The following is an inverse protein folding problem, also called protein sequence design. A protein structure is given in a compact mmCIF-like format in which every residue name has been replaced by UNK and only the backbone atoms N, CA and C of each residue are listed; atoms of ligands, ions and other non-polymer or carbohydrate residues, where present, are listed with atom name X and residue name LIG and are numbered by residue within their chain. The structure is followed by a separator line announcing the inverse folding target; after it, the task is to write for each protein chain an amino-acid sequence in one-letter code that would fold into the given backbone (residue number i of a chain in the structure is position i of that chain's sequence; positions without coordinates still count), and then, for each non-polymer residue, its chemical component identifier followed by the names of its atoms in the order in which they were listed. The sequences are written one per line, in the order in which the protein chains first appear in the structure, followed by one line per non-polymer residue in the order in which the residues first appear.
data_IF_005580536075
#
_entry.id   IF_005580536075
#
_cell.length_a   1.000
_cell.length_b   1.000
_cell.length_c   1.000
_cell.angle_alpha   90.00
_cell.angle_beta   90.00
_cell.angle_gamma   90.00
#
_symmetry.space_group_name_H-M   'P 1'
#
loop_
_entity.id
_entity.type
_entity.pdbx_description
1 polymer ?
#
# COMPACT_ATOMS: atom_id res chain seq x y z
N UNK A 1 -11.35 7.59 -5.66
CA UNK A 1 -10.75 6.82 -4.67
C UNK A 1 -11.71 6.36 -3.26
N UNK A 2 -12.45 5.34 -3.83
CA UNK A 2 -13.54 4.98 -2.89
C UNK A 2 -13.22 4.22 -0.88
N UNK A 3 -11.91 3.15 -1.72
CA UNK A 3 -11.47 2.84 -0.40
C UNK A 3 -10.92 3.80 0.51
N UNK A 4 -10.02 4.47 0.05
CA UNK A 4 -9.28 5.44 0.88
C UNK A 4 -10.55 6.39 1.36
N UNK A 5 -11.71 7.00 1.27
CA UNK A 5 -12.82 7.50 1.48
C UNK A 5 -13.87 7.12 2.74
N UNK A 6 -13.53 5.00 1.82
CA UNK A 6 -14.28 4.48 3.16
C UNK A 6 -13.42 4.02 4.38
N UNK A 7 -11.98 4.23 4.43
CA UNK A 7 -11.31 4.34 5.43
C UNK A 7 -11.57 5.52 6.44
N UNK A 8 -11.60 6.32 5.55
CA UNK A 8 -11.15 7.46 6.38
C UNK A 8 -13.18 7.63 7.23
N UNK A 9 -13.69 7.45 6.72
CA UNK A 9 -15.27 7.09 7.33
C UNK A 9 -15.56 6.35 8.20
N UNK A 10 -14.43 5.00 8.44
CA UNK A 10 -14.31 4.31 9.56
C UNK A 10 -13.26 5.09 10.37
N UNK A 11 -12.80 5.97 10.16
CA UNK A 11 -11.77 6.68 11.16
C UNK A 11 -10.70 7.07 11.38
N UNK A 12 -10.10 6.28 10.15
CA UNK A 12 -8.42 6.57 9.86
C UNK A 12 -8.57 8.06 9.53
N UNK A 13 -7.17 8.74 10.00
CA UNK A 13 -6.68 10.32 9.66
C UNK A 13 -6.60 10.54 8.35
N UNK A 14 -7.35 11.20 7.74
CA UNK A 14 -6.54 11.58 6.05
C UNK A 14 -5.36 11.64 5.77
N UNK A 15 -4.96 12.34 6.89
CA UNK A 15 -3.29 12.83 6.75
C UNK A 15 -2.15 11.21 6.82
N UNK A 16 -2.94 10.61 7.27
CA UNK A 16 -1.88 9.34 6.99
C UNK A 16 -2.08 8.01 5.98
N UNK A 17 -3.03 8.83 5.03
CA UNK A 17 -3.24 8.14 3.71
C UNK A 17 -2.84 8.74 2.70
N UNK A 18 -1.89 7.47 1.41
CA UNK A 18 -1.88 8.16 0.30
C UNK A 18 -2.80 7.05 -0.41
N UNK A 19 -3.04 7.58 -1.60
CA UNK A 19 -4.15 7.08 -2.91
C UNK A 19 -3.29 6.78 -3.99
N UNK A 20 -2.83 6.08 -4.31
CA UNK A 20 -2.28 5.79 -6.10
C UNK A 20 -3.00 4.42 -6.78
N UNK A 21 -2.83 4.82 -7.97
CA UNK A 21 -3.84 4.12 -8.59
C UNK A 21 -2.69 3.95 -10.30
N UNK A 22 -2.34 2.28 -10.36
CA UNK A 22 -1.15 1.55 -11.38
C UNK A 22 -2.19 2.19 -12.22
N UNK A 23 -3.24 1.33 -12.71
CA UNK A 23 -3.63 1.13 -14.17
C UNK A 23 -3.01 0.11 -14.77
N UNK A 24 -3.32 -0.19 -15.94
CA UNK A 24 -2.53 -1.02 -16.51
C UNK A 24 -0.92 -1.46 -16.53
N UNK A 25 -0.09 -0.53 -16.27
CA UNK A 25 1.46 -0.19 -16.32
C UNK A 25 1.99 -1.65 -14.90
N UNK A 26 0.87 -1.95 -13.56
CA UNK A 26 1.23 -2.93 -12.82
C UNK A 26 0.60 -4.53 -13.04
N UNK A 27 0.98 -5.22 -13.69
CA UNK A 27 -0.16 -6.42 -13.96
C UNK A 27 0.64 -7.18 -12.96
N UNK A 28 -0.24 -8.13 -12.33
CA UNK A 28 0.06 -9.02 -11.48
C UNK A 28 0.01 -10.66 -12.20
N UNK A 29 -0.56 -10.39 -13.47
CA UNK A 29 -0.90 -11.62 -14.50
C UNK A 29 -0.74 -10.94 -15.70
N UNK A 30 -0.41 -11.66 -17.09
CA UNK A 30 -0.63 -11.37 -18.35
C UNK A 30 -1.44 -10.56 -18.65
N UNK A 31 -1.97 -9.85 -19.34
CA UNK A 31 -3.64 -9.31 -19.61
C UNK A 31 -3.95 -9.85 -21.07
N UNK A 32 -4.35 -11.67 -21.08
CA UNK A 32 -4.10 -12.24 -22.30
C UNK A 32 -5.62 -12.92 -22.06
N UNK A 33 -5.76 -13.03 -20.79
CA UNK A 33 -7.49 -14.05 -20.42
C UNK A 33 -8.32 -13.36 -19.89
N UNK A 34 -9.54 -13.54 -19.66
CA UNK A 34 -10.55 -12.60 -18.78
C UNK A 34 -10.05 -12.92 -17.47
N UNK A 35 -9.41 -14.27 -17.02
CA UNK A 35 -9.28 -14.73 -15.77
C UNK A 35 -7.74 -13.77 -15.08
N UNK A 36 -6.80 -13.79 -16.06
CA UNK A 36 -5.99 -12.99 -15.64
C UNK A 36 -6.22 -11.60 -15.86
N UNK A 37 -6.66 -10.57 -16.55
CA UNK A 37 -7.58 -9.68 -16.31
C UNK A 37 -8.12 -9.24 -14.77
N UNK A 38 -8.64 -10.17 -14.68
CA UNK A 38 -9.85 -10.01 -13.63
C UNK A 38 -9.00 -10.15 -12.42
N UNK A 39 -7.85 -10.79 -12.03
CA UNK A 39 -6.95 -11.01 -11.08
C UNK A 39 -6.02 -9.46 -11.40
N UNK A 40 -5.82 -8.72 -12.36
CA UNK A 40 -4.74 -7.36 -11.92
C UNK A 40 -5.94 -6.35 -11.30
N UNK A 41 -7.46 -6.36 -11.62
CA UNK A 41 -8.25 -5.48 -10.75
C UNK A 41 -8.51 -5.80 -9.67
N UNK A 42 -6.81 -5.38 -8.75
CA UNK A 42 -6.87 -5.45 -7.74
C UNK A 42 -6.56 -4.34 -7.09
N UNK A 43 -6.42 -3.76 -5.38
CA UNK A 43 -6.69 -3.21 -4.64
C UNK A 43 -5.40 -3.61 -3.68
N UNK A 44 -3.93 -2.68 -3.32
CA UNK A 44 -3.56 -2.84 -2.35
C UNK A 44 -2.93 -1.82 -1.54
N UNK A 45 -2.72 -2.78 -0.15
CA UNK A 45 -2.40 -1.92 1.24
C UNK A 45 -1.36 -1.93 1.58
N UNK A 46 -0.40 -0.90 1.56
CA UNK A 46 1.15 -0.82 2.17
C UNK A 46 0.72 -0.37 3.46
N UNK A 47 1.49 -1.16 4.10
CA UNK A 47 1.63 -0.17 5.49
C UNK A 47 3.49 0.34 5.56
N UNK A 48 3.63 1.74 6.02
CA UNK A 48 4.92 2.07 5.51
C UNK A 48 4.99 2.91 7.05
N UNK A 49 6.29 1.90 7.60
CA UNK A 49 6.50 2.44 9.21
C UNK A 49 6.82 4.39 8.62
N UNK A 50 6.67 5.03 9.25
CA UNK A 50 7.32 6.63 9.83
C UNK A 50 8.96 6.41 10.14
N UNK A 51 9.40 6.97 9.36
CA UNK A 51 11.11 6.37 9.29
C UNK A 51 12.01 7.22 10.82
N UNK A 52 11.19 8.27 10.99
CA UNK A 52 11.18 8.98 11.99
C UNK A 52 11.19 8.15 13.49
N UNK A 53 10.55 7.30 13.63
CA UNK A 53 9.81 6.25 14.80
C UNK A 53 11.14 4.68 15.05
N UNK A 54 11.53 4.61 13.77
CA UNK A 54 12.59 3.50 13.82
C UNK A 54 13.82 4.40 14.45
N UNK A 55 14.21 3.09 15.33
CA UNK A 55 16.08 3.49 15.97
C UNK A 55 17.21 3.91 14.86
N UNK A 56 17.84 4.20 15.03
CA UNK A 56 19.20 3.82 13.99
C UNK A 56 19.94 2.85 14.31
N UNK A 57 19.96 2.66 12.87
CA UNK A 57 20.82 1.56 12.69
C UNK A 57 21.84 1.28 13.44
N UNK A 58 22.40 2.27 14.25
CA UNK A 58 23.42 2.22 15.15
C UNK A 58 23.04 1.45 17.18
N UNK A 59 21.78 2.14 16.86
CA UNK A 59 21.05 1.52 18.44
C UNK A 59 20.58 -0.07 17.97
N UNK A 60 19.93 -0.70 17.07
CA UNK A 60 20.00 -2.00 16.43
C UNK A 60 21.86 -3.10 16.56
N UNK A 61 22.36 -1.98 16.40
CA UNK A 61 23.29 -3.00 16.48
C UNK A 61 24.54 -3.12 17.46
N UNK A 62 24.39 -2.10 18.30
CA UNK A 62 24.91 -1.75 19.89
C UNK A 62 24.19 -2.97 20.56
N UNK A 63 22.82 -3.78 20.41
CA UNK A 63 22.59 -4.84 21.24
C UNK A 63 22.70 -6.16 21.18
N UNK A 64 23.97 -6.81 21.84
CA UNK A 64 24.30 -7.63 21.95
C UNK A 64 25.54 -8.09 23.15
#
# INVERSE_FOLDING_TARGET
MEVTRLLIEYGMKPEVLAASGYGEFDPVAANDTTENKAQNRRIEIVLEPNLSDLPSLEGVLEGN
#
